data_IF_516721668148
#
_entry.id   IF_516721668148
#
_cell.length_a   1.000
_cell.length_b   1.000
_cell.length_c   1.000
_cell.angle_alpha   90.00
_cell.angle_beta   90.00
_cell.angle_gamma   90.00
#
_symmetry.space_group_name_H-M   'P 1'
#
loop_
_entity.id
_entity.type
_entity.pdbx_description
1 polymer ?
#
# COMPACT_ATOMS: atom_id res chain seq x y z
N UNK A 1 6.36 14.15 0.99
CA UNK A 1 4.74 13.31 2.32
C UNK A 1 4.92 11.94 1.73
N UNK A 2 4.85 11.35 3.03
CA UNK A 2 4.71 9.87 2.87
C UNK A 2 3.78 9.16 3.25
N UNK A 3 2.90 8.27 2.66
CA UNK A 3 1.99 7.87 2.43
C UNK A 3 1.91 6.45 2.68
N UNK A 4 1.57 5.90 4.30
CA UNK A 4 1.45 4.77 4.36
C UNK A 4 0.10 3.55 4.06
N UNK A 5 0.46 2.85 3.60
CA UNK A 5 -0.83 1.73 3.14
C UNK A 5 -1.02 0.53 3.95
N UNK A 6 -1.87 0.50 4.93
CA UNK A 6 -1.92 -0.51 5.89
C UNK A 6 -3.30 -1.22 5.11
N UNK A 7 -3.18 -2.99 5.45
CA UNK A 7 -4.28 -3.71 5.47
C UNK A 7 -4.97 -4.33 6.91
N UNK A 8 -5.09 -3.51 7.92
CA UNK A 8 -5.75 -3.60 9.10
C UNK A 8 -5.43 -2.21 9.57
N UNK A 9 -5.90 -2.21 10.94
CA UNK A 9 -5.68 -1.75 12.35
C UNK A 9 -4.55 -1.99 13.49
N UNK A 10 -3.74 -1.10 14.06
CA UNK A 10 -2.68 -0.80 15.00
C UNK A 10 -2.93 -1.91 15.93
N UNK A 11 -3.66 -2.37 16.66
CA UNK A 11 -3.77 -3.53 17.76
C UNK A 11 -2.92 -4.24 17.50
N UNK A 12 -2.80 -4.90 16.17
CA UNK A 12 -1.93 -6.11 16.47
C UNK A 12 -0.49 -5.93 16.04
N UNK A 13 0.33 -6.47 16.81
CA UNK A 13 1.79 -6.12 16.44
C UNK A 13 1.78 -6.85 15.09
N UNK A 14 2.63 -5.63 14.06
CA UNK A 14 2.41 -6.37 12.67
C UNK A 14 3.27 -5.37 12.13
N UNK A 15 4.01 -5.43 10.77
CA UNK A 15 4.35 -4.73 10.02
C UNK A 15 3.33 -3.53 10.31
N UNK A 16 2.12 -3.74 9.62
CA UNK A 16 1.36 -2.01 10.45
C UNK A 16 1.40 -1.19 11.38
N UNK A 17 2.53 -2.30 12.34
CA UNK A 17 2.36 -1.02 13.35
C UNK A 17 3.66 -0.01 13.37
N UNK A 18 4.30 -0.94 12.92
CA UNK A 18 6.09 0.23 12.14
C UNK A 18 5.40 1.00 11.55
N UNK A 19 4.42 0.86 10.17
CA UNK A 19 3.74 2.23 9.79
C UNK A 19 3.26 3.45 10.66
N UNK A 20 2.43 3.11 11.44
CA UNK A 20 2.07 4.37 12.29
C UNK A 20 3.32 4.83 13.80
N UNK A 21 4.22 3.80 13.93
CA UNK A 21 5.22 4.07 15.01
C UNK A 21 5.83 5.14 13.61
N UNK A 22 6.15 4.85 12.27
CA UNK A 22 7.12 5.83 11.42
C UNK A 22 6.43 7.09 12.05
N UNK A 23 5.28 7.21 11.20
CA UNK A 23 4.46 8.26 10.81
C UNK A 23 4.30 9.42 12.26
N UNK A 24 4.36 8.85 13.74
CA UNK A 24 4.15 9.33 14.85
C UNK A 24 5.39 9.71 15.04
N UNK A 25 6.78 9.41 14.58
CA UNK A 25 8.05 9.63 14.66
C UNK A 25 8.46 10.61 13.57
N UNK A 26 7.87 10.49 12.55
CA UNK A 26 7.62 11.77 11.27
C UNK A 26 7.44 13.14 11.80
N UNK A 27 5.95 13.07 12.38
CA UNK A 27 5.48 14.05 13.23
C UNK A 27 6.56 15.10 13.84
N UNK A 28 7.11 14.38 14.88
CA UNK A 28 8.13 14.80 15.57
C UNK A 28 9.57 15.83 14.85
N UNK A 29 10.05 14.81 13.75
CA UNK A 29 10.73 15.76 12.86
C UNK A 29 9.98 16.92 11.68
N UNK A 30 8.95 16.67 12.26
CA UNK A 30 8.21 18.19 11.57
C UNK A 30 7.78 17.61 9.98
N UNK A 31 7.89 16.36 9.35
CA UNK A 31 8.11 15.67 8.42
C UNK A 31 6.53 15.35 8.41
N UNK A 32 6.01 15.22 6.91
CA UNK A 32 4.35 14.41 6.65
C UNK A 32 4.26 13.59 6.82
N UNK A 33 3.52 12.79 7.33
CA UNK A 33 3.24 11.54 6.90
C UNK A 33 2.06 11.05 7.05
N UNK A 34 1.48 10.44 6.59
CA UNK A 34 -0.25 9.60 6.61
C UNK A 34 -0.30 8.38 6.68
N UNK A 35 -1.54 7.85 7.55
CA UNK A 35 -1.86 6.25 7.09
C UNK A 35 -3.04 6.12 6.81
N UNK A 36 -3.87 5.29 5.55
CA UNK A 36 -4.29 4.80 4.79
C UNK A 36 -4.89 3.39 4.71
N UNK A 37 -5.89 3.07 5.23
CA UNK A 37 -6.08 1.52 5.45
C UNK A 37 -7.04 1.24 4.33
N UNK A 38 -6.04 0.50 3.88
CA UNK A 38 -6.68 -0.85 2.72
C UNK A 38 -7.77 -1.86 3.11
N UNK A 39 -8.86 -2.21 2.72
CA UNK A 39 -9.95 -3.09 3.62
C UNK A 39 -9.55 -4.65 2.91
N UNK A 40 -9.35 -5.42 3.22
CA UNK A 40 -8.92 -6.96 2.10
C UNK A 40 -10.39 -7.51 1.75
N UNK A 41 -10.58 -7.69 0.81
CA UNK A 41 -11.76 -8.50 0.64
C UNK A 41 -11.88 -9.48 -0.98
N UNK A 42 -12.18 -10.46 -0.49
CA UNK A 42 -12.42 -11.65 -2.03
C UNK A 42 -12.67 -10.54 -3.11
N UNK A 43 -11.91 -10.81 -4.25
CA UNK A 43 -12.09 -10.36 -5.48
C UNK A 43 -13.71 -10.47 -6.40
N UNK A 44 -14.58 -11.23 -6.07
CA UNK A 44 -15.56 -11.32 -6.54
C UNK A 44 -17.07 -10.46 -6.17
N UNK A 45 -16.45 -10.07 -4.42
CA UNK A 45 -17.14 -9.20 -4.16
C UNK A 45 -17.73 -7.93 -4.48
N UNK A 46 -18.35 -7.17 -5.60
CA UNK A 46 -18.24 -5.82 -5.67
C UNK A 46 -19.87 -5.42 -5.07
N UNK A 47 -19.18 -4.17 -4.54
CA UNK A 47 -19.78 -3.53 -3.37
C UNK A 47 -19.75 -1.97 -3.66
N UNK A 48 -20.77 -1.19 -3.22
CA UNK A 48 -20.86 0.36 -3.20
C UNK A 48 -19.40 0.51 -2.22
N UNK A 49 -19.34 0.14 -1.20
CA UNK A 49 -18.42 0.16 0.08
C UNK A 49 -16.56 0.22 -1.01
N UNK A 50 -17.03 -0.72 -1.48
CA UNK A 50 -15.38 -1.36 -2.17
C UNK A 50 -15.56 0.13 -3.40
N UNK A 51 -16.38 0.23 -4.20
CA UNK A 51 -16.22 1.42 -5.06
C UNK A 51 -15.71 2.46 -4.53
N UNK A 52 -16.42 3.08 -3.59
CA UNK A 52 -16.58 3.92 -2.92
C UNK A 52 -14.83 4.31 -2.69
N UNK A 53 -13.93 3.30 -1.78
CA UNK A 53 -13.00 2.79 -1.77
C UNK A 53 -11.80 2.97 -3.06
N UNK A 54 -12.08 2.18 -4.08
CA UNK A 54 -10.98 2.03 -4.81
C UNK A 54 -11.04 3.95 -5.52
N UNK A 55 -12.41 4.43 -5.59
CA UNK A 55 -12.05 6.02 -5.62
C UNK A 55 -11.73 7.02 -4.75
N UNK A 56 -11.64 6.74 -3.42
CA UNK A 56 -10.69 7.24 -2.42
C UNK A 56 -9.27 7.07 -2.51
N UNK A 57 -8.94 5.58 -3.25
CA UNK A 57 -7.38 5.40 -3.28
C UNK A 57 -6.94 6.36 -4.27
N UNK A 58 -8.10 5.68 -5.18
CA UNK A 58 -7.30 7.04 -6.64
C UNK A 58 -6.86 8.12 -6.64
N UNK A 59 -8.01 9.10 -5.76
CA UNK A 59 -7.85 10.31 -5.37
C UNK A 59 -6.35 10.25 -4.77
N UNK A 60 -5.98 9.43 -3.72
CA UNK A 60 -5.05 10.05 -2.71
C UNK A 60 -3.44 9.80 -3.92
N UNK A 61 -3.56 9.04 -5.03
CA UNK A 61 -2.63 8.61 -5.44
C UNK A 61 -2.66 9.90 -6.93
N UNK A 62 -3.69 10.37 -7.18
CA UNK A 62 -3.59 11.13 -8.11
C UNK A 62 -3.58 12.67 -7.73
N UNK A 63 -4.07 13.23 -6.34
CA UNK A 63 -3.45 14.06 -5.80
C UNK A 63 -2.02 14.34 -5.02
N UNK A 64 -1.20 13.26 -4.77
CA UNK A 64 0.05 13.25 -4.68
C UNK A 64 0.84 13.75 -5.42
N UNK A 65 2.01 14.73 -5.08
CA UNK A 65 3.34 15.24 -5.68
C UNK A 65 4.29 13.80 -6.58
N UNK A 66 4.88 14.00 -7.35
CA UNK A 66 5.76 12.94 -7.80
C UNK A 66 6.78 12.46 -7.04
N UNK A 67 7.34 13.27 -5.89
CA UNK A 67 8.36 13.50 -5.33
C UNK A 67 7.62 12.64 -4.27
N UNK A 68 6.61 12.14 -3.73
CA UNK A 68 5.69 11.53 -2.46
C UNK A 68 6.56 10.50 -2.29
N UNK A 69 6.25 9.69 -1.74
CA UNK A 69 6.93 8.36 -1.50
C UNK A 69 5.73 7.29 -1.02
N UNK A 70 4.92 6.25 -1.78
CA UNK A 70 4.00 5.33 -1.38
C UNK A 70 4.78 3.69 -0.31
N UNK A 71 4.58 3.41 0.92
CA UNK A 71 4.79 2.31 1.58
C UNK A 71 3.34 1.74 1.36
N UNK A 72 3.61 0.37 1.04
CA UNK A 72 2.67 -0.48 1.07
C UNK A 72 3.05 -1.68 1.97
N UNK A 73 2.19 -1.88 2.89
CA UNK A 73 2.60 -2.82 4.11
C UNK A 73 1.09 -4.25 3.69
N UNK A 74 1.47 -4.78 3.01
CA UNK A 74 0.40 -6.42 3.10
C UNK A 74 -0.79 -5.63 2.59
N UNK A 75 -0.56 -5.18 1.22
CA UNK A 75 -1.79 -5.26 0.49
C UNK A 75 -2.22 -5.45 -0.60
N UNK A 76 -0.83 -6.11 -1.21
CA UNK A 76 -0.49 -7.17 -2.24
C UNK A 76 -1.81 -7.83 -2.74
N UNK A 77 -2.40 -8.56 -1.71
CA UNK A 77 -3.40 -9.38 -1.89
C UNK A 77 -5.03 -8.64 -1.95
N UNK A 78 -4.90 -7.44 -2.11
CA UNK A 78 -5.94 -6.67 -2.52
C UNK A 78 -5.78 -6.30 -4.17
N UNK A 79 -6.41 -7.35 -5.50
CA UNK A 79 -6.15 -6.74 -6.74
C UNK A 79 -6.56 -5.61 -7.09
N UNK A 80 -7.83 -4.77 -7.04
CA UNK A 80 -7.93 -3.63 -7.30
C UNK A 80 -7.36 -2.45 -6.79
N UNK A 81 -6.85 -2.68 -5.24
CA UNK A 81 -5.56 -1.78 -4.79
C UNK A 81 -4.25 -2.05 -5.80
N UNK A 82 -4.13 -2.90 -6.13
CA UNK A 82 -2.98 -2.98 -6.68
C UNK A 82 -2.83 -2.72 -8.33
N UNK A 83 -4.01 -2.66 -8.97
CA UNK A 83 -4.30 -2.44 -10.74
C UNK A 83 -3.73 -0.97 -10.11
N UNK A 84 -4.58 0.07 -9.00
CA UNK A 84 -4.30 1.38 -8.99
C UNK A 84 -2.95 2.16 -8.54
N UNK A 85 -2.27 0.80 -7.93
CA UNK A 85 -0.52 1.16 -7.77
C UNK A 85 0.13 1.05 -8.53
N UNK A 86 -0.22 -0.07 -9.86
CA UNK A 86 0.45 -0.61 -10.85
C UNK A 86 0.41 0.50 -11.92
N UNK A 87 -1.24 1.60 -12.17
CA UNK A 87 -1.50 2.47 -13.25
C UNK A 87 -0.58 3.41 -12.52
N UNK A 88 -0.41 4.06 -11.83
CA UNK A 88 0.42 5.20 -10.96
C UNK A 88 1.50 4.86 -11.43
N UNK A 89 2.20 4.21 -10.69
CA UNK A 89 3.28 3.75 -11.29
C UNK A 89 4.21 3.60 -12.39
N UNK A 90 3.74 3.48 -13.38
CA UNK A 90 3.78 3.31 -15.22
C UNK A 90 3.52 4.45 -15.34
N UNK A 91 2.03 4.64 -15.25
CA UNK A 91 1.95 5.98 -15.89
C UNK A 91 2.23 7.28 -15.40
N UNK A 92 2.67 7.64 -13.88
CA UNK A 92 2.78 8.71 -13.05
C UNK A 92 4.23 9.08 -12.87
N UNK A 93 4.83 7.40 -12.88
CA UNK A 93 6.06 7.37 -11.75
C UNK A 93 6.48 7.63 -10.74
N UNK A 94 5.45 7.20 -10.36
CA UNK A 94 5.23 7.55 -8.70
C UNK A 94 6.35 6.67 -7.90
N UNK A 95 7.06 7.41 -6.54
CA UNK A 95 7.98 6.80 -5.99
C UNK A 95 7.10 5.79 -4.68
N UNK A 96 6.90 4.00 -5.41
CA UNK A 96 6.37 2.80 -4.31
C UNK A 96 7.29 1.89 -4.10
N UNK A 97 7.28 1.75 -2.97
CA UNK A 97 8.04 0.58 -2.07
C UNK A 97 6.94 -0.38 -1.00
N UNK A 98 7.33 -1.49 -1.50
CA UNK A 98 5.93 -2.60 -0.85
C UNK A 98 7.31 -3.14 0.13
N UNK A 99 6.55 -3.57 1.07
CA UNK A 99 7.24 -3.75 2.55
C UNK A 99 6.06 -5.51 2.75
N UNK A 100 6.65 -5.79 2.21
CA UNK A 100 6.59 -7.57 2.52
C UNK A 100 6.71 -8.00 4.05
N UNK A 101 5.80 -8.91 4.34
CA UNK A 101 6.18 -9.43 5.62
C UNK A 101 7.14 -10.70 5.16
N UNK A 102 7.99 -11.15 5.97
CA UNK A 102 8.79 -12.14 5.11
C UNK A 102 8.29 -13.96 5.04
N UNK A 103 6.88 -13.81 5.99
CA UNK A 103 6.55 -14.97 5.94
C UNK A 103 5.32 -15.21 4.31
N UNK A 104 5.09 -14.17 4.02
CA UNK A 104 3.86 -14.44 2.46
C UNK A 104 4.82 -14.87 1.36
N UNK A 105 5.97 -14.91 1.00
CA UNK A 105 6.36 -16.11 0.03
C UNK A 105 6.37 -17.18 0.21
N UNK A 106 6.47 -17.54 1.90
CA UNK A 106 5.67 -19.23 1.97
C UNK A 106 4.88 -19.71 1.92
N UNK A 107 3.58 -19.21 1.85
CA UNK A 107 1.90 -19.43 1.58
C UNK A 107 1.36 -20.13 0.15
N UNK A 108 2.46 -19.53 -1.05
CA UNK A 108 2.15 -20.43 -2.52
C UNK A 108 2.95 -19.60 -3.11
N UNK A 109 3.19 -20.45 -4.04
CA UNK A 109 4.29 -20.34 -5.82
C UNK A 109 3.43 -19.18 -6.11
N UNK A 110 2.35 -18.76 -6.38
CA UNK A 110 1.23 -17.78 -6.84
C UNK A 110 1.75 -16.46 -6.41
N UNK A 111 1.80 -16.38 -4.97
CA UNK A 111 2.29 -15.07 -4.00
C UNK A 111 3.79 -14.89 -4.26
N UNK A 112 4.61 -16.00 -4.22
CA UNK A 112 5.97 -16.05 -4.94
C UNK A 112 6.10 -14.84 -6.03
N UNK A 113 5.59 -15.58 -7.21
CA UNK A 113 5.65 -14.89 -8.47
C UNK A 113 5.23 -13.35 -8.17
N UNK A 114 4.20 -13.34 -7.50
CA UNK A 114 3.76 -12.01 -7.86
C UNK A 114 4.84 -10.94 -7.05
N UNK A 115 4.65 -11.30 -5.54
CA UNK A 115 5.71 -10.46 -4.86
C UNK A 115 7.35 -10.21 -5.59
N UNK A 116 7.82 -11.58 -6.39
CA UNK A 116 9.01 -10.69 -7.20
C UNK A 116 8.91 -9.94 -7.98
N UNK A 117 7.49 -9.88 -8.82
CA UNK A 117 7.04 -9.40 -9.75
C UNK A 117 7.28 -7.61 -9.52
N UNK A 118 6.29 -7.46 -8.14
CA UNK A 118 5.65 -6.54 -7.17
C UNK A 118 7.42 -5.83 -6.94
N UNK A 119 8.41 -6.24 -6.58
CA UNK A 119 9.78 -6.26 -6.52
C UNK A 119 10.55 -5.58 -7.38
N UNK A 120 10.94 -5.89 -8.36
CA UNK A 120 11.19 -5.61 -9.46
C UNK A 120 10.71 -4.22 -10.54
N UNK A 121 9.04 -3.84 -9.36
CA UNK A 121 8.27 -2.64 -9.67
C UNK A 121 9.03 -1.55 -8.82
N UNK A 122 8.35 -2.06 -7.59
CA UNK A 122 9.08 -1.01 -6.36
C UNK A 122 10.45 -0.17 -6.92
N UNK A 123 10.53 0.88 -6.60
CA UNK A 123 11.61 1.37 -6.90
C UNK A 123 12.84 1.34 -6.04
N UNK A 124 13.17 0.52 -6.14
CA UNK A 124 14.66 -0.47 -5.63
C UNK A 124 15.72 0.46 -6.54
#
# INVERSE_FOLDING_TARGET
MIYFFVSGDKILASSRTRAYMICDRLAKYKERGEVHRVVMRPFWNFSSPRLKEFFRNFKIFFNSKKEDVFILQKTISQLDFILIVLFFKIFFNKKIYFDFDDAIFLYSKKMKIKTIILCKISNG
#
